data_IF_692957861083
#
_entry.id   IF_692957861083
#
_cell.length_a   1.000
_cell.length_b   1.000
_cell.length_c   1.000
_cell.angle_alpha   90.00
_cell.angle_beta   90.00
_cell.angle_gamma   90.00
#
_symmetry.space_group_name_H-M   'P 1'
#
loop_
_entity.id
_entity.type
_entity.pdbx_description
1 polymer ?
#
# COMPACT_ATOMS: atom_id res chain seq x y z
N UNK A 1 50.17 59.60 -15.43
CA UNK A 1 50.42 59.35 -14.25
C UNK A 1 49.87 57.92 -13.54
N UNK A 2 50.35 57.39 -12.69
CA UNK A 2 49.67 56.08 -11.96
C UNK A 2 49.04 56.87 -10.95
N UNK A 3 47.90 55.80 -10.33
CA UNK A 3 47.89 54.70 -9.49
C UNK A 3 46.69 54.08 -9.14
N UNK A 4 46.65 53.05 -8.75
CA UNK A 4 45.49 52.42 -7.72
C UNK A 4 43.97 51.70 -7.81
N UNK A 5 43.38 50.80 -7.31
CA UNK A 5 42.54 50.35 -7.68
C UNK A 5 41.72 50.08 -6.16
N UNK A 6 41.07 48.59 -6.25
CA UNK A 6 39.83 48.26 -5.36
C UNK A 6 38.34 48.91 -5.63
N UNK A 7 37.74 48.16 -6.02
CA UNK A 7 37.01 46.62 -5.18
C UNK A 7 35.36 46.53 -5.25
N UNK A 8 34.37 45.63 -4.89
CA UNK A 8 33.98 44.20 -5.20
C UNK A 8 33.59 43.55 -5.37
N UNK A 9 33.18 42.57 -6.09
CA UNK A 9 31.83 41.44 -6.10
C UNK A 9 32.06 40.25 -6.75
N UNK A 10 32.15 39.09 -6.57
CA UNK A 10 31.54 38.18 -6.25
C UNK A 10 30.80 37.48 -7.06
N UNK A 11 31.11 36.53 -7.87
CA UNK A 11 29.96 35.44 -8.21
C UNK A 11 31.11 34.03 -8.36
N UNK A 12 30.69 33.26 -7.62
CA UNK A 12 31.31 31.98 -6.99
C UNK A 12 30.25 30.73 -7.87
N UNK A 13 29.85 31.34 -8.81
CA UNK A 13 29.27 30.20 -9.53
C UNK A 13 30.57 28.47 -9.71
N UNK A 14 30.13 27.74 -8.16
CA UNK A 14 30.18 26.54 -8.22
C UNK A 14 29.68 25.66 -9.05
N UNK A 15 30.47 25.29 -10.37
CA UNK A 15 29.97 24.38 -10.92
C UNK A 15 29.51 23.40 -10.05
N UNK A 16 28.43 22.45 -10.74
CA UNK A 16 28.13 21.33 -10.23
C UNK A 16 29.41 20.54 -11.13
N UNK A 17 30.04 19.76 -10.13
CA UNK A 17 31.55 18.88 -10.30
C UNK A 17 31.11 17.47 -11.58
N UNK A 18 31.50 17.43 -12.20
CA UNK A 18 31.23 16.09 -13.24
C UNK A 18 31.47 14.59 -12.45
N UNK A 19 30.67 14.40 -11.83
CA UNK A 19 31.04 13.39 -11.09
C UNK A 19 31.29 12.03 -12.01
N UNK A 20 32.95 11.43 -11.78
CA UNK A 20 33.21 10.65 -12.69
C UNK A 20 32.78 8.89 -12.19
N UNK A 21 32.75 8.29 -12.94
CA UNK A 21 32.25 7.08 -12.61
C UNK A 21 32.43 6.14 -11.43
N UNK A 22 34.01 6.50 -11.08
CA UNK A 22 34.70 6.26 -10.46
C UNK A 22 34.14 6.61 -8.89
N UNK A 23 33.85 7.88 -8.43
CA UNK A 23 32.64 8.15 -7.32
C UNK A 23 31.58 7.37 -6.90
N UNK A 24 30.79 6.65 -7.70
CA UNK A 24 29.93 6.03 -7.59
C UNK A 24 30.44 4.94 -6.78
N UNK A 25 29.88 5.03 -5.32
CA UNK A 25 29.87 3.72 -4.23
C UNK A 25 29.23 2.29 -4.95
N UNK A 26 30.19 1.50 -4.52
CA UNK A 26 29.59 0.13 -5.65
C UNK A 26 27.53 -0.03 -5.67
N UNK A 27 26.97 0.14 -6.04
CA UNK A 27 25.29 -0.21 -5.77
C UNK A 27 25.26 -1.85 -5.62
N UNK A 28 25.36 -2.10 -4.55
CA UNK A 28 25.75 -3.93 -4.09
C UNK A 28 24.13 -4.49 -4.10
N UNK A 29 24.26 -6.14 -4.65
CA UNK A 29 23.28 -7.07 -5.00
C UNK A 29 22.42 -6.63 -4.05
N UNK A 30 22.02 -5.94 -2.51
CA UNK A 30 21.10 -6.13 -2.25
C UNK A 30 20.59 -4.75 -2.53
N UNK A 31 21.18 -3.73 -2.71
CA UNK A 31 20.34 -2.23 -3.33
C UNK A 31 19.96 -2.77 -4.57
N UNK A 32 20.35 -2.86 -5.33
CA UNK A 32 19.82 -3.96 -6.41
C UNK A 32 18.03 -4.76 -6.30
N UNK A 33 18.37 -5.53 -5.41
CA UNK A 33 17.33 -6.43 -5.04
C UNK A 33 16.37 -5.51 -3.77
N UNK A 34 16.63 -4.20 -2.99
CA UNK A 34 15.59 -3.44 -2.78
C UNK A 34 14.84 -2.25 -3.83
N UNK A 35 15.88 -2.04 -4.29
CA UNK A 35 15.08 -1.10 -5.72
C UNK A 35 14.01 -1.92 -6.88
N UNK A 36 14.33 -3.36 -7.34
CA UNK A 36 13.81 -4.15 -7.71
C UNK A 36 12.61 -4.82 -7.34
N UNK A 37 12.75 -5.10 -5.46
CA UNK A 37 11.52 -5.20 -4.56
C UNK A 37 10.61 -4.05 -4.67
N UNK A 38 11.01 -3.05 -4.64
CA UNK A 38 10.39 -1.75 -4.05
C UNK A 38 9.92 -1.40 -5.49
N UNK A 39 10.02 -1.41 -7.03
CA UNK A 39 9.51 -1.09 -8.09
C UNK A 39 8.80 -1.68 -8.93
N UNK A 40 9.56 -3.46 -9.07
CA UNK A 40 8.84 -4.27 -9.53
C UNK A 40 8.57 -5.33 -8.81
N UNK A 41 9.01 -5.59 -7.65
CA UNK A 41 8.80 -6.80 -6.33
C UNK A 41 7.55 -7.05 -6.44
N UNK A 42 6.79 -8.11 -6.75
CA UNK A 42 5.54 -8.56 -6.23
C UNK A 42 4.53 -7.89 -5.87
N UNK A 43 3.68 -7.27 -7.67
CA UNK A 43 2.32 -7.57 -7.03
C UNK A 43 1.51 -8.53 -6.05
N UNK A 44 1.23 -7.58 -5.49
CA UNK A 44 1.07 -8.89 -4.08
C UNK A 44 -0.69 -8.95 -4.51
N UNK A 45 -0.93 -10.52 -4.51
CA UNK A 45 -1.62 -11.38 -4.85
C UNK A 45 -2.53 -10.82 -4.29
N UNK A 46 -3.80 -10.25 -5.29
CA UNK A 46 -4.81 -10.03 -4.40
C UNK A 46 -5.51 -11.19 -3.91
N UNK A 47 -6.63 -10.92 -2.86
CA UNK A 47 -7.30 -12.14 -2.34
C UNK A 47 -8.06 -11.47 -2.14
N UNK A 48 -10.03 -11.76 -2.53
CA UNK A 48 -10.96 -11.74 -2.65
C UNK A 48 -11.23 -12.59 -0.89
N UNK A 49 -11.68 -12.19 -0.38
CA UNK A 49 -12.61 -12.84 0.67
C UNK A 49 -14.01 -12.48 1.03
N UNK A 50 -14.51 -14.26 0.76
CA UNK A 50 -15.90 -13.90 1.07
C UNK A 50 -16.55 -13.55 2.63
N UNK A 51 -16.44 -12.41 3.22
CA UNK A 51 -17.09 -11.80 4.36
C UNK A 51 -18.53 -11.84 4.67
N UNK A 52 -18.91 -12.75 5.58
CA UNK A 52 -20.04 -13.35 5.81
C UNK A 52 -20.90 -12.39 7.38
N UNK A 53 -19.91 -11.69 8.09
CA UNK A 53 -20.36 -11.07 9.34
C UNK A 53 -19.65 -12.21 10.43
N UNK A 54 -19.65 -13.31 10.20
CA UNK A 54 -19.22 -14.39 11.16
C UNK A 54 -17.56 -14.66 11.20
N UNK A 55 -17.06 -14.87 12.62
CA UNK A 55 -15.64 -15.05 13.04
C UNK A 55 -14.92 -15.77 11.82
N UNK A 56 -15.18 -16.91 11.56
CA UNK A 56 -14.37 -17.41 10.74
C UNK A 56 -13.06 -16.78 9.43
N UNK A 57 -14.65 -16.17 8.65
CA UNK A 57 -14.25 -14.96 7.24
C UNK A 57 -13.27 -13.78 7.86
N UNK A 58 -13.66 -13.34 9.00
CA UNK A 58 -12.98 -12.18 9.48
C UNK A 58 -11.43 -12.69 10.01
N UNK A 59 -11.74 -14.15 10.46
CA UNK A 59 -10.38 -14.76 11.13
C UNK A 59 -9.21 -14.78 9.69
N UNK A 60 -9.92 -15.26 8.37
CA UNK A 60 -9.16 -15.76 7.58
C UNK A 60 -8.78 -14.42 6.56
N UNK A 61 -9.53 -13.25 6.61
CA UNK A 61 -9.22 -11.98 6.20
C UNK A 61 -7.92 -11.86 6.73
N UNK A 62 -7.49 -11.30 8.30
CA UNK A 62 -6.61 -11.29 9.11
C UNK A 62 -5.59 -12.41 8.63
N UNK A 63 -5.69 -13.26 8.62
CA UNK A 63 -4.66 -13.68 8.87
C UNK A 63 -4.06 -14.10 7.24
N UNK A 64 -4.26 -13.65 6.12
CA UNK A 64 -4.26 -13.14 4.62
C UNK A 64 -3.54 -11.82 4.97
N UNK A 65 -3.94 -11.31 5.62
CA UNK A 65 -3.84 -9.20 5.63
C UNK A 65 -2.45 -9.38 6.45
N UNK A 66 -1.94 -10.43 7.61
CA UNK A 66 -0.60 -10.89 8.26
C UNK A 66 0.21 -11.56 7.38
N UNK A 67 0.09 -12.04 6.74
CA UNK A 67 0.24 -12.94 5.43
C UNK A 67 1.41 -11.97 4.67
N UNK A 68 0.69 -10.56 4.66
CA UNK A 68 1.25 -9.73 3.43
C UNK A 68 0.11 -9.78 2.03
N UNK A 69 -0.54 -10.32 2.04
CA UNK A 69 -1.55 -10.34 1.11
C UNK A 69 -1.92 -9.24 0.46
N UNK A 70 -2.37 -8.68 -0.45
CA UNK A 70 -3.78 -7.63 -0.48
C UNK A 70 -5.14 -8.11 -0.81
N UNK A 71 -5.61 -7.89 0.70
CA UNK A 71 -7.02 -8.26 0.54
C UNK A 71 -8.11 -7.38 0.78
N UNK A 72 -9.11 -8.03 0.32
CA UNK A 72 -10.54 -7.11 0.11
C UNK A 72 -11.57 -7.87 0.32
N UNK A 73 -12.41 -7.31 1.22
CA UNK A 73 -13.80 -8.29 1.95
C UNK A 73 -15.03 -8.21 0.44
N UNK A 74 -15.66 -8.85 0.54
CA UNK A 74 -16.89 -9.23 -0.37
C UNK A 74 -17.84 -9.88 0.46
N UNK A 75 -18.68 -9.22 0.65
CA UNK A 75 -20.00 -9.61 0.79
C UNK A 75 -21.50 -9.88 0.08
N UNK A 76 -22.03 -10.96 0.46
CA UNK A 76 -22.69 -11.74 -1.18
C UNK A 76 -24.28 -11.83 -0.17
N UNK A 77 -24.94 -11.51 -1.49
CA UNK A 77 -26.16 -11.77 -1.30
C UNK A 77 -27.17 -12.78 -2.15
N UNK A 78 -27.57 -13.70 -1.65
CA UNK A 78 -28.21 -14.95 -2.30
C UNK A 78 -29.68 -15.74 -2.18
N UNK A 79 -29.81 -14.94 -1.42
CA UNK A 79 -31.44 -15.38 -0.44
C UNK A 79 -32.33 -13.66 -0.50
N UNK A 80 -33.16 -13.71 -1.00
CA UNK A 80 -33.85 -12.58 -0.97
C UNK A 80 -35.59 -13.09 0.05
N UNK A 81 -36.00 -11.74 0.74
CA UNK A 81 -36.79 -12.24 1.82
C UNK A 81 -38.46 -11.95 1.31
N UNK A 82 -38.31 -12.27 -0.06
CA UNK A 82 -39.79 -11.98 -0.58
C UNK A 82 -40.42 -13.69 -0.56
N UNK A 83 -39.46 -14.54 -0.58
CA UNK A 83 -39.93 -16.24 -1.10
C UNK A 83 -39.84 -16.85 0.16
N UNK A 84 -39.00 -16.74 1.43
CA UNK A 84 -39.55 -17.56 2.37
C UNK A 84 -39.93 -16.65 3.82
N UNK A 85 -40.88 -17.61 4.10
CA UNK A 85 -41.48 -16.70 4.52
C UNK A 85 -41.56 -16.71 6.28
N UNK A 86 -41.77 -15.08 6.81
CA UNK A 86 -41.30 -14.67 8.06
C UNK A 86 -40.33 -14.74 8.79
N UNK A 87 -38.87 -15.40 8.42
CA UNK A 87 -37.67 -14.90 9.03
C UNK A 87 -36.91 -14.16 8.56
N UNK A 88 -37.00 -12.82 9.84
CA UNK A 88 -36.61 -11.74 9.81
C UNK A 88 -34.98 -11.90 9.89
N UNK A 89 -34.30 -12.14 8.27
CA UNK A 89 -33.18 -12.80 7.96
C UNK A 89 -32.31 -11.31 8.83
N UNK A 90 -31.18 -11.65 9.53
CA UNK A 90 -30.35 -10.37 10.06
C UNK A 90 -29.27 -10.10 8.90
N UNK A 91 -29.57 -10.64 7.71
CA UNK A 91 -28.23 -9.80 6.29
C UNK A 91 -28.34 -8.10 6.63
N UNK A 92 -28.95 -7.52 7.16
CA UNK A 92 -28.67 -6.35 7.61
C UNK A 92 -27.67 -5.69 8.38
N UNK A 93 -27.50 -6.84 9.65
CA UNK A 93 -26.79 -6.74 10.60
C UNK A 93 -25.40 -7.87 10.56
N UNK A 94 -25.51 -8.66 9.38
CA UNK A 94 -24.79 -9.57 8.91
C UNK A 94 -23.63 -8.48 7.88
N UNK A 95 -23.97 -7.72 6.89
CA UNK A 95 -23.76 -6.77 6.43
C UNK A 95 -22.97 -6.12 6.97
N UNK A 96 -23.30 -4.95 8.41
CA UNK A 96 -22.93 -4.27 9.60
C UNK A 96 -21.89 -4.60 10.16
N UNK A 97 -21.91 -5.93 10.44
CA UNK A 97 -20.51 -6.64 11.18
C UNK A 97 -19.48 -7.16 10.13
N UNK A 98 -19.89 -7.36 9.00
CA UNK A 98 -18.76 -7.63 8.00
C UNK A 98 -18.02 -6.21 7.53
N UNK A 99 -18.80 -5.29 7.10
CA UNK A 99 -18.28 -4.08 7.00
C UNK A 99 -17.13 -4.00 7.82
N UNK A 100 -17.60 -3.35 9.06
CA UNK A 100 -16.96 -3.63 10.08
C UNK A 100 -15.96 -4.07 10.62
N UNK A 101 -16.03 -5.12 10.32
CA UNK A 101 -15.02 -6.10 10.23
C UNK A 101 -13.61 -5.54 9.46
N UNK A 102 -14.21 -5.52 8.16
CA UNK A 102 -13.12 -4.44 6.98
C UNK A 102 -12.74 -3.52 8.09
N UNK A 103 -13.71 -2.33 8.07
CA UNK A 103 -12.95 -1.29 8.74
C UNK A 103 -11.87 -1.57 9.67
N UNK A 104 -12.37 -1.83 10.77
CA UNK A 104 -11.09 -2.55 11.81
C UNK A 104 -9.48 -3.35 11.37
N UNK A 105 -9.80 -4.04 10.42
CA UNK A 105 -8.54 -4.69 9.53
C UNK A 105 -7.71 -3.84 8.52
N UNK A 106 -8.50 -2.20 8.13
CA UNK A 106 -8.55 -1.56 7.33
C UNK A 106 -7.88 -1.82 6.00
N UNK A 107 -9.26 -2.87 5.58
CA UNK A 107 -9.25 -3.45 4.01
C UNK A 107 -10.61 -2.73 3.27
N UNK A 108 -10.59 -2.87 2.32
CA UNK A 108 -11.87 -2.78 1.40
C UNK A 108 -12.74 -3.77 1.43
N UNK A 109 -13.70 -3.41 1.18
CA UNK A 109 -15.19 -3.61 1.15
C UNK A 109 -16.27 -3.46 0.44
#
# INVERSE_FOLDING_TARGET
MNEHAKQTGSGDTKKAGEQTEEDMAPVNSEDYARVFLKFFGMQRLRVAVGMSGGVDSAVSAWLLKKRGFDVMGIYMINWDQVEEGSAKCPRTRDEADARRVCEKLDIPF
#
